data_IF_922237686845
#
_entry.id   IF_922237686845
#
_cell.length_a   1.000
_cell.length_b   1.000
_cell.length_c   1.000
_cell.angle_alpha   90.00
_cell.angle_beta   90.00
_cell.angle_gamma   90.00
#
_symmetry.space_group_name_H-M   'P 1'
#
loop_
_entity.id
_entity.type
_entity.pdbx_description
1 polymer ?
#
# COMPACT_ATOMS: atom_id res chain seq x y z
N UNK A 1 -5.15 -12.10 -0.39
CA UNK A 1 -5.30 -11.26 -1.57
C UNK A 1 -4.43 -11.65 -2.51
N UNK A 2 -4.15 -11.67 -4.00
CA UNK A 2 -3.08 -11.56 -4.86
C UNK A 2 -3.28 -10.48 -5.62
N UNK A 3 -1.96 -9.92 -5.89
CA UNK A 3 -1.99 -8.67 -6.64
C UNK A 3 -0.45 -9.07 -7.29
N UNK A 4 -0.78 -8.31 -8.44
CA UNK A 4 0.05 -8.08 -9.76
C UNK A 4 0.85 -7.02 -9.53
N UNK A 5 2.01 -7.27 -10.84
CA UNK A 5 3.06 -6.32 -11.07
C UNK A 5 2.24 -5.26 -11.80
N UNK A 6 2.54 -3.56 -11.06
CA UNK A 6 2.39 -2.64 -12.00
C UNK A 6 3.49 -2.16 -12.19
N UNK A 7 3.29 -1.51 -13.77
CA UNK A 7 4.42 -1.11 -14.28
C UNK A 7 3.75 0.42 -14.48
N UNK A 8 4.69 1.63 -14.63
CA UNK A 8 4.43 2.87 -15.25
C UNK A 8 3.95 3.22 -16.50
N UNK A 9 3.22 3.74 -17.58
CA UNK A 9 3.09 3.88 -18.71
C UNK A 9 3.87 3.37 -19.79
N UNK A 10 5.51 3.76 -19.01
CA UNK A 10 6.72 3.48 -20.08
C UNK A 10 7.38 2.25 -19.88
N UNK A 11 6.24 1.27 -19.49
CA UNK A 11 6.51 0.07 -19.22
C UNK A 11 7.91 0.13 -17.64
N UNK A 12 8.25 0.57 -16.96
CA UNK A 12 9.16 0.54 -16.21
C UNK A 12 8.19 -0.06 -14.67
N UNK A 13 8.86 -0.51 -13.83
CA UNK A 13 8.22 -1.39 -12.80
C UNK A 13 8.09 0.06 -11.81
N UNK A 14 6.75 -0.15 -11.43
CA UNK A 14 5.98 0.70 -10.61
C UNK A 14 6.41 0.30 -8.87
N UNK A 15 6.61 0.64 -8.00
CA UNK A 15 6.85 0.58 -6.79
C UNK A 15 5.28 0.11 -6.05
N UNK A 16 4.71 -0.39 -6.34
CA UNK A 16 3.25 -1.21 -5.73
C UNK A 16 3.52 -1.19 -4.21
N UNK A 17 4.14 -2.13 -4.41
CA UNK A 17 4.60 -3.11 -3.18
C UNK A 17 5.01 -2.04 -1.53
N UNK A 18 4.25 -2.49 -0.41
CA UNK A 18 4.95 -1.37 0.37
C UNK A 18 4.71 -2.51 2.01
N UNK A 19 5.88 -2.05 3.09
CA UNK A 19 5.68 -1.96 4.20
C UNK A 19 4.29 -1.56 4.85
N UNK A 20 3.91 -2.16 6.02
CA UNK A 20 3.07 -1.26 7.08
C UNK A 20 3.82 0.09 6.87
N UNK A 21 2.97 1.45 7.10
CA UNK A 21 3.15 2.63 7.42
C UNK A 21 3.59 2.90 8.74
N UNK A 22 4.50 3.12 9.63
CA UNK A 22 4.77 3.74 10.86
C UNK A 22 5.55 5.09 11.20
N UNK A 23 5.27 5.81 12.28
CA UNK A 23 5.63 7.43 11.88
C UNK A 23 6.64 7.46 11.60
N UNK A 24 7.79 6.33 11.97
CA UNK A 24 9.25 7.01 11.53
C UNK A 24 9.12 6.32 9.69
N UNK A 25 8.90 5.72 9.11
CA UNK A 25 8.50 5.64 7.32
C UNK A 25 7.60 7.09 7.32
N UNK A 26 6.46 7.72 7.83
CA UNK A 26 5.54 8.60 7.70
C UNK A 26 6.88 10.10 7.78
N UNK A 27 7.46 10.33 8.82
CA UNK A 27 8.31 11.20 9.12
C UNK A 27 9.65 11.03 8.03
N UNK A 28 10.28 9.98 7.40
CA UNK A 28 10.70 9.67 6.40
C UNK A 28 10.22 10.26 5.32
N UNK A 29 9.09 10.17 5.03
CA UNK A 29 8.78 10.23 3.37
C UNK A 29 8.32 11.65 3.60
N UNK A 30 7.94 12.56 4.11
CA UNK A 30 7.49 13.67 4.52
C UNK A 30 8.93 14.34 4.19
N UNK A 31 9.77 14.15 4.67
CA UNK A 31 11.44 14.96 4.52
C UNK A 31 11.79 14.54 3.10
N UNK A 32 11.52 13.60 2.55
CA UNK A 32 11.24 12.86 1.05
C UNK A 32 10.91 13.92 -0.17
N UNK A 33 9.62 14.83 0.67
CA UNK A 33 8.40 15.09 -0.63
C UNK A 33 7.80 14.27 -1.28
N UNK A 34 8.16 12.84 -0.41
CA UNK A 34 7.33 11.79 -0.96
C UNK A 34 8.11 10.95 -2.30
N UNK A 35 9.15 11.37 -2.61
CA UNK A 35 9.97 10.65 -3.66
C UNK A 35 10.37 9.47 -3.98
N UNK A 36 9.99 8.44 -4.52
CA UNK A 36 10.12 6.85 -4.99
C UNK A 36 12.11 7.11 -4.89
N UNK A 37 12.38 7.69 -5.61
CA UNK A 37 13.86 7.75 -5.82
C UNK A 37 14.73 8.14 -5.23
N UNK A 38 14.27 8.71 -3.56
CA UNK A 38 14.82 8.98 -2.56
C UNK A 38 16.20 7.73 -2.17
N UNK A 39 17.28 7.80 -1.88
CA UNK A 39 17.96 6.84 -1.16
C UNK A 39 17.96 6.86 0.35
N UNK A 40 17.08 7.18 0.49
CA UNK A 40 16.61 7.66 2.22
C UNK A 40 16.17 5.82 2.47
N UNK A 41 17.26 5.11 3.91
CA UNK A 41 16.99 3.87 3.87
C UNK A 41 15.44 3.56 4.18
N UNK A 42 14.74 4.44 4.88
CA UNK A 42 13.32 4.03 5.70
C UNK A 42 12.30 4.14 4.07
N UNK A 43 12.28 4.92 3.54
CA UNK A 43 11.67 4.86 2.22
C UNK A 43 12.48 3.75 1.42
N UNK A 44 13.18 3.44 1.63
CA UNK A 44 13.67 2.42 0.61
C UNK A 44 13.16 1.16 1.26
N UNK A 45 13.14 1.31 2.63
CA UNK A 45 11.96 -0.36 3.00
C UNK A 45 10.84 -0.21 2.84
N UNK A 46 10.18 1.54 2.86
CA UNK A 46 8.55 1.31 2.35
C UNK A 46 8.21 1.23 1.26
N UNK A 47 9.01 1.23 0.21
CA UNK A 47 8.95 1.03 -1.13
C UNK A 47 9.35 -0.39 -0.95
N UNK A 48 9.70 -1.11 -0.17
CA UNK A 48 9.89 -2.64 -0.73
C UNK A 48 11.23 -2.78 -1.71
N UNK A 49 11.97 -1.90 -1.73
CA UNK A 49 13.15 -2.00 -2.84
C UNK A 49 13.99 -2.98 -2.63
N UNK A 50 14.13 -3.46 -1.57
CA UNK A 50 14.98 -4.63 -0.86
C UNK A 50 14.57 -6.24 -1.61
N UNK A 51 13.39 -6.31 -2.01
CA UNK A 51 12.71 -7.71 -2.32
C UNK A 51 12.98 -7.50 -4.26
N UNK A 52 13.28 -9.05 -4.48
CA UNK A 52 12.75 -9.60 -6.27
C UNK A 52 11.16 -9.62 -6.73
N UNK A 53 11.31 -8.21 -7.55
CA UNK A 53 10.05 -8.06 -7.71
C UNK A 53 9.49 -9.05 -8.79
N UNK A 54 10.91 -10.39 -9.34
CA UNK A 54 10.75 -11.24 -9.92
C UNK A 54 9.86 -12.57 -9.78
N UNK A 55 9.71 -12.65 -8.21
CA UNK A 55 9.26 -13.48 -7.69
C UNK A 55 8.12 -13.31 -7.01
N UNK A 56 7.48 -14.78 -6.99
CA UNK A 56 6.13 -14.50 -6.10
C UNK A 56 6.15 -15.09 -4.14
N UNK A 57 6.08 -14.04 -4.15
CA UNK A 57 6.29 -13.89 -2.40
C UNK A 57 5.24 -13.30 -1.56
N UNK A 58 5.02 -13.40 -0.49
CA UNK A 58 4.14 -12.64 0.44
C UNK A 58 4.69 -11.44 0.90
N UNK A 59 3.75 -10.31 0.55
CA UNK A 59 4.09 -8.83 1.16
C UNK A 59 3.18 -8.36 2.30
N UNK A 60 3.56 -7.67 2.83
CA UNK A 60 2.31 -6.95 3.76
C UNK A 60 1.12 -5.80 3.23
N UNK A 61 1.59 -4.88 2.35
CA UNK A 61 0.19 -4.52 1.41
C UNK A 61 0.87 -4.14 0.29
N UNK A 62 -0.18 -3.60 -1.05
CA UNK A 62 -0.18 -2.93 -2.21
C UNK A 62 -0.66 -2.17 -2.30
N UNK A 63 -0.92 -0.99 -3.03
CA UNK A 63 -1.59 -0.30 -3.49
C UNK A 63 -3.15 -0.87 -4.01
N UNK A 64 -4.14 -0.36 -4.10
CA UNK A 64 -5.67 -1.18 -4.67
C UNK A 64 -5.75 -0.79 -5.92
N UNK A 65 -4.74 -1.02 -6.69
CA UNK A 65 -4.82 -0.60 -7.57
C UNK A 65 -5.60 -1.63 -9.22
N UNK A 66 -5.21 -2.68 -8.18
CA UNK A 66 -5.68 -4.46 -8.50
C UNK A 66 -5.86 -5.08 -7.25
N UNK A 67 -6.47 -5.99 -7.10
CA UNK A 67 -6.70 -6.43 -5.87
C UNK A 67 -7.60 -7.99 -6.24
N UNK A 68 -6.84 -9.10 -6.80
CA UNK A 68 -7.46 -10.45 -6.55
C UNK A 68 -8.12 -10.78 -5.01
N UNK A 69 -9.19 -11.89 -4.87
CA UNK A 69 -9.53 -12.70 -4.35
C UNK A 69 -10.83 -13.38 -4.18
N UNK A 70 -11.00 -14.25 -3.53
CA UNK A 70 -12.29 -15.19 -3.32
C UNK A 70 -12.99 -13.98 -2.79
N UNK A 71 -14.70 -14.36 -3.30
CA UNK A 71 -15.65 -13.94 -2.98
C UNK A 71 -15.87 -13.92 -1.07
N UNK A 72 -15.74 -15.32 -0.97
CA UNK A 72 -16.02 -15.48 0.69
C UNK A 72 -14.93 -14.68 1.22
N UNK A 73 -13.62 -14.72 0.84
CA UNK A 73 -12.60 -14.11 1.41
C UNK A 73 -12.74 -12.31 1.68
N UNK A 74 -13.40 -11.69 0.62
CA UNK A 74 -13.83 -10.60 0.98
C UNK A 74 -15.23 -10.34 1.50
N UNK A 75 -16.12 -11.25 1.68
CA UNK A 75 -16.97 -11.04 2.39
C UNK A 75 -16.84 -11.65 3.74
N UNK A 76 -15.79 -12.37 4.59
CA UNK A 76 -15.35 -12.43 5.48
C UNK A 76 -14.42 -10.83 5.80
N UNK A 77 -13.89 -10.59 5.58
CA UNK A 77 -13.38 -8.98 5.71
C UNK A 77 -14.23 -8.06 5.60
N UNK A 78 -15.85 -8.33 5.17
CA UNK A 78 -16.47 -7.29 5.33
C UNK A 78 -16.40 -6.18 4.07
N UNK A 79 -15.25 -6.43 3.39
CA UNK A 79 -15.21 -5.77 2.08
C UNK A 79 -14.05 -4.87 2.58
N UNK A 80 -14.65 -3.45 1.68
CA UNK A 80 -13.21 -2.24 2.26
C UNK A 80 -14.34 -1.33 3.30
N UNK A 81 -13.51 -1.13 4.40
CA UNK A 81 -13.76 -0.01 5.90
C UNK A 81 -14.20 1.00 4.75
N UNK A 82 -15.60 1.65 5.47
CA UNK A 82 -16.17 2.84 5.05
C UNK A 82 -15.96 4.03 5.75
N UNK A 83 -15.20 3.85 6.97
CA UNK A 83 -14.74 4.77 7.68
C UNK A 83 -13.20 5.80 7.03
N UNK A 84 -12.83 4.93 5.33
CA UNK A 84 -11.63 5.20 4.68
C UNK A 84 -12.58 5.97 3.31
N UNK A 85 -12.52 7.11 3.73
CA UNK A 85 -13.25 7.67 2.01
C UNK A 85 -12.35 7.96 1.09
N UNK A 86 -10.87 7.83 1.11
CA UNK A 86 -9.83 7.70 0.12
C UNK A 86 -8.96 7.69 0.86
N UNK A 87 -7.46 6.98 0.60
CA UNK A 87 -6.30 6.57 0.94
C UNK A 87 -6.38 5.57 2.39
N UNK A 88 -5.39 4.64 3.09
CA UNK A 88 -5.61 3.76 3.26
C UNK A 88 -6.44 2.59 3.80
N UNK A 89 -7.61 2.55 2.80
CA UNK A 89 -8.69 1.37 2.32
C UNK A 89 -7.93 0.40 2.05
N UNK A 90 -6.66 0.50 1.38
CA UNK A 90 -6.34 -0.86 0.76
C UNK A 90 -5.31 -1.29 1.57
N UNK A 91 -4.22 -0.46 1.89
CA UNK A 91 -3.17 -0.92 3.55
C UNK A 91 -4.01 -1.37 4.81
N UNK A 92 -5.29 -1.25 5.01
CA UNK A 92 -6.22 -1.82 5.67
C UNK A 92 -7.14 -3.03 5.41
N UNK A 93 -7.53 -3.11 3.98
CA UNK A 93 -7.82 -4.41 3.73
C UNK A 93 -6.48 -5.45 3.79
N UNK A 94 -5.45 -5.07 3.51
CA UNK A 94 -4.45 -5.80 3.45
C UNK A 94 -3.55 -6.60 5.17
N UNK A 95 -4.16 -5.58 5.93
CA UNK A 95 -3.71 -5.81 7.56
C UNK A 95 -5.07 -6.96 7.69
N UNK A 96 -5.94 -6.58 7.75
CA UNK A 96 -7.25 -7.40 8.73
C UNK A 96 -6.86 -8.73 7.68
N UNK A 97 -6.66 -9.00 6.26
CA UNK A 97 -6.43 -9.67 5.17
C UNK A 97 -5.83 -11.18 6.31
N UNK A 98 -4.41 -9.91 6.31
CA UNK A 98 -3.58 -11.09 7.30
C UNK A 98 -3.71 -11.19 8.44
N UNK A 99 -4.72 -10.40 9.19
CA UNK A 99 -4.76 -10.75 10.53
C UNK A 99 -5.79 -11.95 11.23
N UNK A 100 -6.64 -12.58 10.30
CA UNK A 100 -7.60 -13.56 9.79
C UNK A 100 -6.52 -14.74 8.70
N UNK A 101 -5.41 -15.03 8.78
CA UNK A 101 -4.64 -15.50 8.29
C UNK A 101 -4.51 -15.88 6.55
N UNK A 102 -5.17 -14.54 6.19
CA UNK A 102 -4.87 -14.52 4.22
C UNK A 102 -4.21 -13.66 4.04
N UNK A 103 -2.77 -14.05 3.78
CA UNK A 103 -1.57 -13.47 3.43
C UNK A 103 -1.99 -12.55 2.22
N UNK A 104 -1.27 -11.53 1.50
CA UNK A 104 -1.22 -10.60 0.33
C UNK A 104 0.11 -11.38 -0.44
N UNK A 105 -0.12 -11.85 -1.44
CA UNK A 105 0.50 -12.49 -2.55
C UNK A 105 1.09 -11.56 -3.47
N UNK A 106 1.98 -11.37 -3.87
CA UNK A 106 2.59 -10.55 -4.65
C UNK A 106 2.94 -11.59 -6.04
N UNK A 107 2.27 -11.52 -6.90
CA UNK A 107 2.48 -12.59 -8.35
C UNK A 107 2.71 -11.65 -9.91
N UNK A 108 4.20 -11.81 -9.80
CA UNK A 108 5.15 -10.87 -10.97
C UNK A 108 4.59 -11.59 -12.25
N UNK A 109 3.97 -12.85 -12.84
CA UNK A 109 3.47 -13.62 -13.70
C UNK A 109 2.51 -12.81 -13.95
N UNK A 110 1.73 -12.04 -13.21
CA UNK A 110 0.65 -11.11 -14.28
C UNK A 110 0.86 -9.53 -13.99
N UNK A 111 0.70 -9.29 -14.41
CA UNK A 111 1.30 -7.59 -14.99
C UNK A 111 0.19 -6.28 -15.45
N UNK A 112 0.11 -5.28 -15.20
CA UNK A 112 -0.79 -4.17 -14.96
C UNK A 112 -0.45 -3.08 -15.64
N UNK A 113 -0.48 -2.45 -16.60
CA UNK A 113 0.20 -0.61 -16.36
C UNK A 113 -0.60 0.09 -15.98
N UNK A 114 -0.56 0.88 -15.06
CA UNK A 114 -1.04 1.81 -13.91
C UNK A 114 -0.44 3.09 -13.95
N UNK A 115 -1.48 4.28 -14.04
CA UNK A 115 -1.17 5.75 -14.31
C UNK A 115 -1.23 6.17 -13.05
N UNK A 116 -0.13 6.27 -11.90
CA UNK A 116 -0.10 6.11 -11.01
C UNK A 116 -0.20 8.12 -10.72
N UNK A 117 -1.56 8.96 -10.19
CA UNK A 117 -1.06 10.53 -10.54
C UNK A 117 -0.58 11.05 -9.04
N UNK A 118 -1.18 10.33 -8.14
CA UNK A 118 0.29 10.81 -7.16
C UNK A 118 -0.73 12.74 -6.38
N UNK A 119 -1.84 12.48 -6.66
CA UNK A 119 -2.88 13.27 -6.46
C UNK A 119 -2.67 13.87 -4.95
N UNK A 120 -2.40 13.51 -4.07
CA UNK A 120 -2.36 13.57 -2.51
C UNK A 120 -0.85 14.45 -2.31
N UNK A 121 0.06 14.20 -3.28
CA UNK A 121 1.47 14.87 -3.00
C UNK A 121 1.40 16.93 -2.94
N UNK A 122 0.24 17.27 -3.93
CA UNK A 122 -0.01 18.32 -3.54
C UNK A 122 -1.23 19.01 -2.44
N UNK A 123 -1.21 20.45 -2.26
CA UNK A 123 -1.02 21.07 -1.13
C UNK A 123 -2.61 21.01 -1.56
N UNK A 124 -4.28 20.88 -0.61
CA UNK A 124 -5.08 20.44 -1.19
C UNK A 124 -6.18 19.75 -0.30
N UNK A 125 -7.52 19.59 -1.09
CA UNK A 125 -8.37 19.08 -0.15
C UNK A 125 -7.99 17.34 -0.33
N UNK A 126 -7.14 16.56 -0.94
CA UNK A 126 -7.12 15.28 -1.25
C UNK A 126 -6.11 15.21 -0.38
N UNK A 127 -4.92 15.90 0.29
CA UNK A 127 -3.98 16.10 1.23
C UNK A 127 -4.76 16.16 2.80
N UNK A 128 -5.75 16.69 2.86
CA UNK A 128 -6.14 16.48 4.28
C UNK A 128 -7.66 15.06 4.48
N UNK A 129 -7.64 14.65 3.50
CA UNK A 129 -8.84 13.42 3.14
C UNK A 129 -7.73 12.15 3.79
N UNK A 130 -6.47 12.77 3.16
CA UNK A 130 -5.37 11.55 3.03
C UNK A 130 -4.58 11.98 4.61
N UNK A 131 -4.42 12.81 5.14
CA UNK A 131 -4.03 12.64 7.42
C UNK A 131 -5.16 12.12 7.78
N UNK A 132 -6.57 12.46 7.36
CA UNK A 132 -7.66 11.98 8.05
C UNK A 132 -7.79 10.69 8.10
N UNK A 133 -7.61 10.15 6.94
CA UNK A 133 -7.23 8.37 6.52
C UNK A 133 -6.12 7.91 7.55
N UNK A 134 -5.25 8.56 7.56
CA UNK A 134 -4.07 7.78 8.37
C UNK A 134 -4.18 8.26 9.92
N UNK A 135 -5.32 8.86 10.32
CA UNK A 135 -4.86 9.19 11.54
C UNK A 135 -6.39 8.02 12.03
N UNK A 136 -7.19 7.72 10.95
CA UNK A 136 -8.29 6.60 11.42
C UNK A 136 -7.35 5.51 11.35
N UNK A 137 -6.88 5.31 10.47
CA UNK A 137 -6.05 3.84 10.34
C UNK A 137 -4.93 3.74 11.63
N UNK A 138 -4.20 4.57 12.33
CA UNK A 138 -3.50 4.70 12.87
C UNK A 138 -4.17 4.52 15.24
N UNK A 139 -5.87 4.65 14.73
CA UNK A 139 -6.14 5.09 16.02
C UNK A 139 -6.70 3.53 15.75
N UNK A 140 -6.84 2.77 14.38
CA UNK A 140 -7.73 1.22 14.51
C UNK A 140 -6.46 0.41 14.87
N UNK A 141 -5.18 0.75 14.36
CA UNK A 141 -4.30 -0.84 14.49
C UNK A 141 -2.91 0.09 14.79
N UNK A 142 -3.07 1.43 15.66
CA UNK A 142 -2.00 1.52 16.43
C UNK A 142 -0.68 2.20 15.86
N UNK A 143 0.34 2.90 16.46
CA UNK A 143 1.40 3.62 15.55
C UNK A 143 2.59 3.08 14.79
N UNK A 144 2.42 1.41 14.96
CA UNK A 144 3.51 0.42 13.97
C UNK A 144 2.47 -0.68 14.18
N UNK A 145 2.06 -0.80 13.32
CA UNK A 145 0.94 -1.90 12.50
C UNK A 145 2.08 -3.39 12.26
N UNK A 146 2.08 -4.23 12.93
CA UNK A 146 2.83 -5.60 12.46
C UNK A 146 2.24 -6.68 12.14
N UNK A 147 2.53 -7.66 11.54
CA UNK A 147 2.11 -9.07 11.12
C UNK A 147 1.77 -9.72 12.49
#
# INVERSE_FOLDING_TARGET
IIVPQLLNPDGSLQYSVRRYITIGKLIAREFTHGKDSSNNKEVSEYLCKDIDYNQTQEIDWAIGASFFMKREVYAELGGFDTDYFLYMEDEDMCLRSLKIGRPVIYYPKSKMIHNHLRASSKFGKKMFIHAHSMMTFFRKHGLSPQR
#
